data_IF_469957113502
#
_entry.id   IF_469957113502
#
_cell.length_a   1.000
_cell.length_b   1.000
_cell.length_c   1.000
_cell.angle_alpha   90.00
_cell.angle_beta   90.00
_cell.angle_gamma   90.00
#
_symmetry.space_group_name_H-M   'P 1'
#
loop_
_entity.id
_entity.type
_entity.pdbx_description
1 polymer ?
#
# COMPACT_ATOMS: atom_id res chain seq x y z
N UNK A 1 11.06 -4.52 -13.63
CA UNK A 1 12.76 -3.49 -12.97
C UNK A 1 11.97 -2.28 -13.39
N UNK A 2 12.68 -1.39 -12.65
CA UNK A 2 12.51 0.24 -12.07
C UNK A 2 13.56 0.47 -13.39
N UNK A 3 13.07 1.19 -14.27
CA UNK A 3 14.19 1.63 -14.84
C UNK A 3 15.08 2.62 -14.28
N UNK A 4 16.52 2.51 -15.06
CA UNK A 4 17.97 2.67 -14.38
C UNK A 4 18.96 3.42 -15.59
N UNK A 5 19.49 4.65 -15.64
CA UNK A 5 20.45 5.13 -16.55
C UNK A 5 21.95 4.17 -16.58
N UNK A 6 21.51 3.73 -15.44
CA UNK A 6 23.05 2.23 -15.34
C UNK A 6 22.24 1.06 -16.59
N UNK A 7 21.91 0.86 -16.66
CA UNK A 7 20.90 -0.39 -17.91
C UNK A 7 19.65 0.19 -18.16
N UNK A 8 20.26 1.44 -19.88
CA UNK A 8 19.49 2.11 -20.66
C UNK A 8 18.43 1.40 -21.13
N UNK A 9 18.38 0.27 -21.23
CA UNK A 9 17.40 -0.95 -22.14
C UNK A 9 16.27 -1.10 -21.19
N UNK A 10 16.54 -1.02 -19.76
CA UNK A 10 15.52 -0.92 -18.62
C UNK A 10 14.14 -0.27 -18.52
N UNK A 11 14.29 0.81 -19.42
CA UNK A 11 13.86 1.78 -19.78
C UNK A 11 12.75 1.25 -21.04
N UNK A 12 12.86 0.88 -22.30
CA UNK A 12 12.25 0.30 -22.81
C UNK A 12 11.47 -1.26 -21.96
N UNK A 13 12.91 -2.19 -21.40
CA UNK A 13 11.58 -3.54 -20.99
C UNK A 13 10.93 -3.21 -19.84
N UNK A 14 10.86 -1.67 -19.03
CA UNK A 14 9.55 -0.96 -18.44
C UNK A 14 8.14 -0.83 -18.80
N UNK A 15 8.50 -0.25 -19.99
CA UNK A 15 7.33 0.42 -21.23
C UNK A 15 6.65 -0.66 -22.06
N UNK A 16 7.13 -1.63 -21.62
CA UNK A 16 6.44 -3.18 -21.99
C UNK A 16 5.47 -3.56 -20.78
N UNK A 17 5.98 -2.97 -19.73
CA UNK A 17 4.27 -3.88 -18.30
C UNK A 17 3.24 -2.64 -18.76
N UNK A 18 2.14 -3.70 -18.58
CA UNK A 18 1.08 -3.70 -18.70
C UNK A 18 0.33 -2.73 -17.58
N UNK A 19 0.06 -1.83 -16.92
CA UNK A 19 -0.75 -1.32 -15.47
C UNK A 19 -1.81 -1.33 -16.22
N UNK A 20 -3.06 -1.59 -15.05
CA UNK A 20 -4.69 -2.00 -15.22
C UNK A 20 -5.06 -1.37 -14.11
N UNK A 21 -6.40 -0.82 -14.32
CA UNK A 21 -7.08 -0.49 -12.96
C UNK A 21 -8.45 -1.13 -13.47
N UNK A 22 -8.64 -2.14 -12.52
CA UNK A 22 -10.80 -2.56 -12.73
C UNK A 22 -11.24 -1.82 -11.88
N UNK A 23 -12.53 -1.57 -12.10
CA UNK A 23 -13.43 -0.95 -10.71
C UNK A 23 -14.66 -1.85 -11.22
N UNK A 24 -15.37 -2.02 -9.52
CA UNK A 24 -16.19 -3.32 -9.63
C UNK A 24 -15.96 -4.95 -9.98
N UNK A 25 -15.07 -4.94 -9.67
CA UNK A 25 -14.15 -6.40 -10.00
C UNK A 25 -14.90 -7.65 -9.19
N UNK A 26 -15.40 -8.19 -9.72
CA UNK A 26 -16.11 -9.48 -8.89
C UNK A 26 -15.10 -10.54 -9.05
N UNK A 27 -15.44 -10.85 -8.22
CA UNK A 27 -13.69 -11.99 -7.32
C UNK A 27 -13.89 -12.94 -6.92
N UNK A 28 -15.57 -13.23 -6.61
CA UNK A 28 -15.82 -14.79 -6.05
C UNK A 28 -16.12 -15.31 -7.52
N UNK A 29 -16.28 -16.85 -7.48
CA UNK A 29 -16.57 -17.89 -8.11
C UNK A 29 -18.24 -18.32 -8.03
N UNK A 30 -18.10 -18.08 -6.65
CA UNK A 30 -19.02 -18.58 -5.97
C UNK A 30 -20.47 -17.76 -5.92
N UNK A 31 -19.62 -16.41 -5.40
CA UNK A 31 -20.98 -15.57 -5.54
C UNK A 31 -20.64 -14.57 -6.28
N UNK A 32 -21.34 -14.52 -7.60
CA UNK A 32 -21.19 -13.13 -8.77
C UNK A 32 -21.33 -11.64 -8.17
N UNK A 33 -22.43 -11.60 -6.79
CA UNK A 33 -22.82 -10.52 -6.62
C UNK A 33 -21.74 -9.49 -5.45
N UNK A 34 -20.48 -9.97 -5.19
CA UNK A 34 -19.51 -9.72 -4.48
C UNK A 34 -18.58 -9.06 -5.60
N UNK A 35 -18.32 -7.44 -5.43
CA UNK A 35 -17.91 -7.01 -5.87
C UNK A 35 -16.71 -6.05 -5.15
N UNK A 36 -15.37 -6.04 -5.72
CA UNK A 36 -14.40 -5.13 -5.02
C UNK A 36 -14.45 -3.69 -5.90
N UNK A 37 -14.46 -2.77 -4.96
CA UNK A 37 -14.19 -1.25 -5.36
C UNK A 37 -13.42 -0.73 -6.50
N UNK A 38 -12.14 -1.25 -6.32
CA UNK A 38 -10.96 -1.45 -7.32
C UNK A 38 -10.00 -2.49 -6.97
N UNK A 39 -8.90 -2.64 -8.14
CA UNK A 39 -8.12 -3.38 -8.14
C UNK A 39 -7.28 -2.93 -9.49
N UNK A 40 -5.71 -3.02 -8.90
CA UNK A 40 -4.44 -2.72 -9.54
C UNK A 40 -3.88 -3.98 -10.26
N UNK A 41 -3.61 -3.82 -11.13
CA UNK A 41 -2.82 -5.28 -11.96
C UNK A 41 -1.33 -4.85 -12.99
N UNK A 42 -1.20 -5.61 -12.55
CA UNK A 42 0.45 -5.54 -13.51
C UNK A 42 0.60 -6.96 -14.18
N UNK A 43 0.93 -6.40 -15.65
CA UNK A 43 0.49 -7.79 -16.84
C UNK A 43 -0.67 -9.03 -16.33
N UNK A 44 -1.44 -8.31 -15.74
CA UNK A 44 -2.71 -9.55 -15.71
C UNK A 44 -2.83 -9.80 -14.17
N UNK A 45 -1.48 -9.35 -13.30
CA UNK A 45 -1.21 -10.08 -12.12
C UNK A 45 -2.12 -9.10 -10.92
N UNK A 46 -3.07 -9.76 -10.44
CA UNK A 46 -3.06 -8.50 -9.24
C UNK A 46 -2.12 -8.41 -8.52
N UNK A 47 -1.85 -6.95 -8.10
CA UNK A 47 -1.06 -6.50 -7.08
C UNK A 47 -1.82 -5.40 -5.94
N UNK A 48 -2.82 -5.06 -6.13
CA UNK A 48 -3.52 -4.06 -5.21
C UNK A 48 -4.88 -4.13 -5.20
N UNK A 49 -5.23 -4.03 -3.97
CA UNK A 49 -7.05 -3.88 -4.08
C UNK A 49 -7.48 -3.16 -3.13
N UNK A 50 -8.86 -1.87 -3.52
CA UNK A 50 -8.86 -0.90 -2.18
C UNK A 50 -10.46 -0.82 -2.41
N UNK A 51 -11.06 -0.50 -1.03
CA UNK A 51 -12.18 -0.84 -0.81
C UNK A 51 -12.54 0.52 -0.40
N UNK A 52 -13.13 1.65 -1.14
CA UNK A 52 -13.47 2.98 -0.98
C UNK A 52 -14.57 3.56 -0.28
N UNK A 53 -14.57 4.59 0.57
CA UNK A 53 -15.89 5.51 1.20
C UNK A 53 -15.75 6.58 0.88
N UNK A 54 -17.12 6.91 0.83
CA UNK A 54 -17.57 8.08 0.40
C UNK A 54 -18.15 8.88 1.64
N UNK A 55 -17.12 10.02 2.37
CA UNK A 55 -18.14 10.36 4.04
C UNK A 55 -19.07 11.41 3.66
N UNK A 56 -18.94 12.25 2.27
CA UNK A 56 -20.19 13.00 2.19
C UNK A 56 -21.74 12.33 1.78
N UNK A 57 -21.48 11.22 1.48
CA UNK A 57 -22.46 10.51 0.90
C UNK A 57 -23.81 10.59 2.37
N UNK A 58 -25.09 10.49 2.40
CA UNK A 58 -25.92 10.44 3.53
C UNK A 58 -25.67 9.14 4.31
N UNK A 59 -24.91 8.22 3.89
CA UNK A 59 -24.68 7.35 4.92
C UNK A 59 -23.05 7.52 6.24
N UNK A 60 -22.43 8.35 6.06
CA UNK A 60 -21.45 9.15 6.62
C UNK A 60 -20.17 8.42 6.28
N UNK A 61 -19.72 6.68 5.06
CA UNK A 61 -19.11 5.82 5.58
C UNK A 61 -17.56 6.48 5.23
N UNK A 62 -17.03 5.30 6.44
CA UNK A 62 -15.70 6.23 6.58
C UNK A 62 -14.21 4.80 5.91
N UNK A 63 -12.81 5.06 6.21
CA UNK A 63 -12.40 3.61 5.57
C UNK A 63 -12.14 2.92 6.65
N UNK A 64 -12.95 3.00 7.87
CA UNK A 64 -13.25 2.16 8.98
C UNK A 64 -14.25 1.31 8.58
N UNK A 65 -15.41 1.30 7.92
CA UNK A 65 -16.14 0.54 7.47
C UNK A 65 -15.80 0.14 5.89
N UNK A 66 -14.83 0.42 5.07
CA UNK A 66 -13.94 -0.26 3.93
C UNK A 66 -13.09 -1.22 5.36
N UNK A 67 -12.31 -1.35 5.95
CA UNK A 67 -11.16 -2.03 7.00
C UNK A 67 -12.46 -3.19 7.45
N UNK A 68 -13.68 -2.79 8.03
CA UNK A 68 -15.01 -3.52 7.67
C UNK A 68 -15.48 -4.83 6.88
N UNK A 69 -15.60 -3.90 6.22
CA UNK A 69 -16.00 -4.56 4.43
C UNK A 69 -15.06 -5.87 4.34
N UNK A 70 -13.28 -5.35 4.26
CA UNK A 70 -12.66 -6.54 4.48
C UNK A 70 -12.53 -8.17 5.25
N UNK A 71 -12.80 -7.11 6.27
CA UNK A 71 -13.04 -8.40 7.90
C UNK A 71 -14.09 -9.28 7.57
N UNK A 72 -15.38 -9.10 7.16
CA UNK A 72 -16.65 -9.51 6.83
C UNK A 72 -16.94 -10.44 5.35
N UNK A 73 -16.52 -9.51 4.30
CA UNK A 73 -16.82 -9.35 3.08
C UNK A 73 -16.06 -10.27 2.13
N UNK A 74 -14.46 -9.90 2.81
CA UNK A 74 -13.60 -10.77 1.60
C UNK A 74 -12.70 -11.43 1.95
N UNK A 75 -13.59 -12.65 2.22
CA UNK A 75 -13.06 -13.84 2.67
C UNK A 75 -10.91 -14.25 2.30
N UNK A 76 -11.02 -14.72 3.06
CA UNK A 76 -8.93 -14.93 2.51
C UNK A 76 -8.98 -16.23 1.95
N UNK A 77 -9.55 -16.98 1.77
CA UNK A 77 -10.17 -18.62 0.81
C UNK A 77 -10.52 -18.30 -0.58
N UNK A 78 -10.79 -17.07 -0.67
CA UNK A 78 -11.00 -16.39 -2.29
C UNK A 78 -9.59 -15.96 -2.85
N UNK A 79 -9.38 -16.75 -4.24
CA UNK A 79 -8.10 -16.62 -4.90
C UNK A 79 -7.74 -15.39 -4.80
N UNK A 80 -7.98 -14.20 -4.97
CA UNK A 80 -7.84 -12.44 -4.99
C UNK A 80 -7.02 -12.48 -3.71
N UNK A 81 -7.86 -13.01 -2.79
CA UNK A 81 -7.45 -12.35 -1.11
C UNK A 81 -6.56 -13.62 -0.31
N UNK A 82 -6.53 -14.24 -1.30
CA UNK A 82 -5.16 -16.00 -0.38
C UNK A 82 -3.90 -14.83 -0.05
N UNK A 83 -3.32 -15.28 1.04
CA UNK A 83 -2.12 -14.47 1.61
C UNK A 83 -1.42 -14.65 0.03
N UNK A 84 -0.24 -13.59 -0.20
CA UNK A 84 0.84 -13.38 -1.24
C UNK A 84 -0.17 -13.30 -2.31
N UNK A 85 -0.92 -13.47 -2.34
CA UNK A 85 -2.02 -13.13 -3.71
C UNK A 85 -1.20 -11.35 -4.26
N UNK A 86 -1.91 -10.52 -3.88
CA UNK A 86 -1.79 -9.43 -3.61
C UNK A 86 -0.43 -8.87 -2.74
N UNK A 87 0.01 -7.92 -2.87
CA UNK A 87 0.76 -6.94 -2.42
C UNK A 87 0.29 -6.45 -0.89
N UNK A 88 -0.62 -5.39 -1.37
CA UNK A 88 -1.53 -4.75 0.26
C UNK A 88 -2.97 -4.63 -0.30
N UNK A 89 -4.03 -4.56 0.55
CA UNK A 89 -5.35 -4.00 1.01
C UNK A 89 -5.09 -2.74 1.28
N UNK A 90 -5.98 -1.75 0.82
CA UNK A 90 -6.04 -0.49 1.18
C UNK A 90 -7.68 -0.71 1.03
N UNK A 91 -7.94 0.22 2.71
CA UNK A 91 -9.13 0.66 2.70
C UNK A 91 -8.89 2.23 3.17
N UNK A 92 -9.78 3.28 2.17
CA UNK A 92 -10.00 4.37 1.99
C UNK A 92 -10.92 5.14 1.88
N UNK A 93 -11.25 6.34 2.25
CA UNK A 93 -11.95 7.24 2.19
C UNK A 93 -10.95 8.99 1.90
N UNK A 94 -12.02 10.11 1.11
CA UNK A 94 -11.98 11.04 1.57
C UNK A 94 -10.76 11.91 2.23
N UNK A 95 -10.77 11.16 3.57
CA UNK A 95 -10.02 12.15 4.42
C UNK A 95 -8.21 11.02 5.18
N UNK A 96 -8.76 9.62 5.37
CA UNK A 96 -7.79 8.70 5.53
C UNK A 96 -7.66 7.65 4.65
N UNK A 97 -6.34 7.42 4.89
CA UNK A 97 -5.90 5.16 4.39
C UNK A 97 -5.70 4.78 5.40
N UNK A 98 -6.16 3.19 5.49
CA UNK A 98 -5.10 2.50 5.89
C UNK A 98 -4.81 1.01 4.88
N UNK A 99 -3.84 -0.25 5.83
CA UNK A 99 -4.22 -1.04 4.65
C UNK A 99 -3.64 -2.21 5.18
N UNK A 100 -3.74 -3.51 4.86
CA UNK A 100 -2.74 -4.64 5.12
C UNK A 100 -2.57 -5.10 4.42
N UNK A 101 -1.89 -6.40 4.50
CA UNK A 101 -1.00 -7.07 3.26
C UNK A 101 -1.10 -8.79 4.32
N UNK A 102 -2.29 -9.08 5.05
CA UNK A 102 -3.23 -10.39 5.37
C UNK A 102 -4.48 -10.20 5.35
N UNK A 103 -5.30 -10.85 5.37
CA UNK A 103 -6.67 -11.23 5.47
C UNK A 103 -6.43 -12.13 6.52
N UNK A 104 -7.06 -11.91 7.81
CA UNK A 104 -7.67 -13.04 8.10
C UNK A 104 -8.87 -12.80 9.17
N UNK A 105 -10.07 -12.74 8.29
CA UNK A 105 -11.44 -12.73 8.32
C UNK A 105 -11.09 -11.39 9.74
N UNK A 106 -12.10 -11.13 10.38
CA UNK A 106 -12.33 -10.31 12.23
C UNK A 106 -11.30 -10.05 12.49
N UNK A 107 -9.76 -11.57 12.48
CA UNK A 107 -8.47 -10.79 13.11
C UNK A 107 -7.65 -9.75 12.00
N UNK A 108 -8.24 -9.17 10.93
CA UNK A 108 -7.12 -8.20 10.11
C UNK A 108 -7.01 -7.20 10.59
N UNK A 109 -5.58 -7.09 10.95
CA UNK A 109 -5.67 -5.78 11.49
C UNK A 109 -4.98 -5.02 10.39
N UNK A 110 -5.39 -4.00 10.20
CA UNK A 110 -5.27 -2.29 9.74
C UNK A 110 -4.03 -1.28 10.57
N UNK A 111 -3.07 -0.86 9.37
CA UNK A 111 -2.02 0.10 9.87
C UNK A 111 -2.32 1.58 9.09
N UNK A 112 -1.89 2.53 9.79
CA UNK A 112 -2.52 3.91 8.81
C UNK A 112 -1.46 3.70 7.91
N UNK A 113 -1.57 4.41 6.94
CA UNK A 113 -1.43 5.05 5.81
C UNK A 113 -0.89 6.05 5.33
N UNK A 114 -1.25 7.23 6.52
CA UNK A 114 -1.29 8.49 6.21
C UNK A 114 0.22 9.08 5.82
N UNK A 115 -0.04 10.49 5.58
CA UNK A 115 1.43 11.75 5.47
C UNK A 115 1.73 12.13 6.42
N UNK A 116 0.91 12.03 7.97
CA UNK A 116 1.14 13.22 9.00
C UNK A 116 0.27 14.58 8.24
N UNK A 117 0.46 15.74 9.72
CA UNK A 117 -0.06 16.66 9.48
C UNK A 117 1.52 17.60 9.90
N UNK A 118 1.69 18.82 9.77
CA UNK A 118 2.74 19.64 9.51
C UNK A 118 3.07 20.20 11.13
N UNK A 119 2.01 19.77 12.24
CA UNK A 119 2.29 19.49 13.37
C UNK A 119 2.34 18.40 13.89
N UNK A 120 3.13 17.26 13.28
CA UNK A 120 3.44 15.90 13.65
C UNK A 120 2.26 15.23 14.01
N UNK A 121 0.92 15.54 13.64
CA UNK A 121 -0.10 14.86 13.93
C UNK A 121 -0.20 13.81 13.06
N UNK A 122 -1.28 12.37 13.36
CA UNK A 122 -1.74 11.64 12.35
C UNK A 122 -2.44 12.40 11.96
N UNK A 123 -3.30 11.92 10.18
CA UNK A 123 -3.97 11.79 9.51
C UNK A 123 -3.15 12.28 8.33
N UNK A 124 -4.06 13.52 7.47
CA UNK A 124 -3.26 13.91 6.32
C UNK A 124 -3.62 15.04 5.77
N UNK A 125 -2.61 16.24 5.70
CA UNK A 125 -2.78 17.48 4.88
C UNK A 125 -4.11 17.73 4.58
N UNK A 126 -4.46 18.77 4.60
CA UNK A 126 -5.64 19.58 3.95
C UNK A 126 -5.31 19.27 2.20
N UNK A 127 -6.04 19.22 1.26
CA UNK A 127 -5.37 18.94 -0.06
C UNK A 127 -6.79 19.96 -1.22
N UNK A 128 -6.52 20.48 -1.73
CA UNK A 128 -7.65 21.33 -3.17
C UNK A 128 -8.54 20.35 -3.64
N UNK A 129 -8.14 18.61 -3.49
CA UNK A 129 -8.74 17.52 -3.54
C UNK A 129 -9.47 16.55 -2.87
N UNK A 130 -9.48 15.94 -2.46
CA UNK A 130 -9.55 14.79 -1.09
C UNK A 130 -7.96 14.44 -0.81
N UNK A 131 -8.26 14.50 0.89
CA UNK A 131 -6.77 14.70 1.41
C UNK A 131 -6.05 13.33 1.29
N UNK A 132 -6.69 12.23 0.66
CA UNK A 132 -6.01 11.25 0.15
C UNK A 132 -5.33 11.23 -1.45
N UNK A 133 -5.43 12.13 -1.88
CA UNK A 133 -4.92 12.06 -3.43
C UNK A 133 -3.14 11.49 -3.23
N UNK A 134 -3.01 11.35 -2.50
CA UNK A 134 -1.67 11.44 -2.61
C UNK A 134 -1.06 10.15 -2.74
N UNK A 135 -2.58 9.08 -2.69
CA UNK A 135 -2.16 7.62 -2.67
C UNK A 135 -2.39 7.44 -4.13
N UNK A 136 -2.82 7.77 -5.69
CA UNK A 136 -3.26 8.13 -6.15
C UNK A 136 -1.97 8.86 -7.67
N UNK A 137 -2.28 9.98 -7.08
CA UNK A 137 -1.06 10.80 -7.40
C UNK A 137 0.40 10.75 -7.52
N UNK A 138 1.07 10.13 -6.00
CA UNK A 138 1.83 10.24 -5.99
C UNK A 138 2.53 8.56 -5.52
N UNK A 139 1.94 7.79 -4.66
CA UNK A 139 2.80 6.35 -4.20
C UNK A 139 2.07 5.60 -5.30
N UNK A 140 1.23 5.48 -6.27
CA UNK A 140 1.00 4.72 -6.99
C UNK A 140 1.18 5.24 -8.56
N UNK A 141 1.96 5.48 -8.56
CA UNK A 141 2.29 6.15 -10.12
C UNK A 141 2.99 5.09 -10.81
N UNK A 142 3.24 4.76 -12.10
CA UNK A 142 4.09 3.41 -12.36
C UNK A 142 5.14 2.97 -11.78
N UNK A 143 6.28 4.14 -11.56
CA UNK A 143 7.87 4.23 -11.37
C UNK A 143 7.80 3.86 -10.12
N UNK A 144 6.80 4.39 -8.89
CA UNK A 144 6.88 4.56 -7.77
C UNK A 144 6.31 3.19 -7.36
N UNK A 145 5.57 2.36 -7.83
CA UNK A 145 4.77 1.51 -7.48
C UNK A 145 5.75 0.24 -7.95
N UNK A 146 6.56 0.09 -8.79
CA UNK A 146 7.63 -0.55 -9.41
C UNK A 146 8.69 -0.87 -8.49
N UNK A 147 8.92 0.34 -7.84
CA UNK A 147 10.12 0.31 -7.08
C UNK A 147 9.83 0.48 -5.63
N UNK A 148 8.29 0.05 -5.36
CA UNK A 148 7.85 -0.01 -3.93
C UNK A 148 8.08 -1.94 -4.11
N UNK A 149 7.42 -2.25 -5.59
CA UNK A 149 7.57 -3.52 -5.53
C UNK A 149 9.26 -4.71 -5.61
N UNK A 150 10.09 -3.88 -6.03
CA UNK A 150 11.29 -4.17 -5.55
C UNK A 150 12.26 -3.96 -4.81
N UNK A 151 11.79 -3.28 -4.37
CA UNK A 151 12.74 -1.97 -2.66
C UNK A 151 12.03 -2.46 -1.68
N UNK A 152 11.06 -2.53 -1.20
CA UNK A 152 10.51 -2.53 -0.11
C UNK A 152 9.19 -3.73 -0.05
N UNK A 153 8.58 -4.20 -1.03
CA UNK A 153 7.33 -5.01 -0.12
C UNK A 153 8.50 -6.38 -0.35
N UNK A 154 8.22 -7.35 0.12
CA UNK A 154 9.07 -8.42 0.47
C UNK A 154 8.53 -9.81 1.74
N UNK A 155 8.57 -10.98 1.11
CA UNK A 155 7.79 -11.94 2.18
C UNK A 155 8.87 -12.35 3.08
N UNK A 156 9.29 -12.62 4.15
CA UNK A 156 9.88 -12.64 5.19
C UNK A 156 9.33 -13.86 6.42
N UNK A 157 10.13 -14.87 6.71
CA UNK A 157 9.78 -15.55 7.96
C UNK A 157 10.56 -14.70 9.30
N UNK A 158 9.34 -15.30 9.64
CA UNK A 158 9.51 -14.69 11.37
C UNK A 158 9.09 -15.61 12.07
N UNK A 159 10.41 -15.69 13.53
CA UNK A 159 10.25 -16.56 14.36
C UNK A 159 9.47 -16.50 15.78
N UNK A 160 8.09 -17.15 15.73
CA UNK A 160 7.39 -17.47 16.99
C UNK A 160 8.06 -17.73 17.97
N UNK A 161 7.75 -17.19 18.80
CA UNK A 161 7.81 -18.36 20.18
C UNK A 161 7.59 -19.97 20.31
N UNK A 162 8.66 -21.00 20.12
CA UNK A 162 8.13 -22.22 19.85
C UNK A 162 8.30 -22.64 18.81
N UNK A 163 9.65 -22.27 17.94
CA UNK A 163 9.85 -22.76 16.57
C UNK A 163 9.56 -22.95 15.09
N UNK A 164 8.12 -22.75 15.46
CA UNK A 164 7.17 -22.43 13.96
C UNK A 164 7.63 -21.06 13.70
N UNK A 165 7.84 -21.13 12.00
CA UNK A 165 7.87 -20.13 11.15
C UNK A 165 6.86 -19.54 10.90
N UNK A 166 6.61 -18.17 10.63
CA UNK A 166 5.43 -18.05 10.14
C UNK A 166 5.98 -16.75 8.80
N UNK A 167 5.41 -16.92 8.01
CA UNK A 167 5.32 -15.65 6.56
C UNK A 167 4.85 -14.78 7.31
N UNK A 168 5.28 -13.56 6.80
CA UNK A 168 5.06 -12.30 6.69
C UNK A 168 5.30 -11.56 5.74
N UNK A 169 4.92 -10.68 5.03
CA UNK A 169 4.41 -10.05 4.25
C UNK A 169 4.75 -8.63 4.61
N UNK A 170 5.91 -8.04 4.15
CA UNK A 170 5.66 -6.40 4.50
C UNK A 170 5.81 -5.86 3.12
N UNK A 171 5.43 -4.51 3.83
CA UNK A 171 5.01 -3.47 2.83
C UNK A 171 5.26 -2.36 3.24
N UNK A 172 5.92 -0.87 2.83
CA UNK A 172 6.19 0.34 3.64
C UNK A 172 5.14 1.04 4.60
N UNK A 173 5.17 1.49 5.57
CA UNK A 173 4.15 2.33 6.07
C UNK A 173 4.54 3.56 5.10
N UNK A 174 3.63 4.64 5.36
CA UNK A 174 4.00 6.14 4.26
C UNK A 174 5.12 6.84 4.91
N UNK A 175 5.75 6.51 5.57
CA UNK A 175 6.37 7.50 6.30
C UNK A 175 7.48 6.86 6.19
N UNK A 176 7.80 5.38 6.64
CA UNK A 176 8.90 4.47 6.00
C UNK A 176 9.64 5.02 4.63
N UNK A 177 8.64 4.75 3.86
CA UNK A 177 8.78 5.27 2.50
C UNK A 177 9.28 6.28 1.96
N UNK A 178 8.87 7.36 2.77
CA UNK A 178 8.82 8.80 2.44
C UNK A 178 10.35 9.35 2.94
N UNK A 179 10.64 8.71 3.86
CA UNK A 179 12.20 8.85 4.95
C UNK A 179 13.23 8.76 3.53
N UNK A 180 12.99 7.03 3.28
CA UNK A 180 14.00 6.88 2.00
C UNK A 180 14.09 7.70 1.02
N UNK A 181 12.81 7.78 0.39
CA UNK A 181 12.99 8.73 -0.84
C UNK A 181 13.58 10.43 -0.85
N UNK A 182 13.62 10.45 0.94
CA UNK A 182 14.16 12.02 1.21
C UNK A 182 15.36 11.77 0.93
N UNK A 183 15.85 10.74 1.83
CA UNK A 183 17.68 10.42 1.91
C UNK A 183 18.23 9.80 0.75
N UNK A 184 17.90 9.35 0.05
CA UNK A 184 18.20 9.31 -1.74
C UNK A 184 18.02 10.06 -2.30
N UNK A 185 17.44 11.28 -2.29
CA UNK A 185 17.10 12.30 -2.74
C UNK A 185 17.89 13.21 -2.56
N UNK A 186 18.36 13.70 -1.15
CA UNK A 186 19.01 14.35 -0.97
C UNK A 186 21.06 13.93 -1.11
N UNK A 187 21.11 12.62 -1.16
CA UNK A 187 22.55 11.56 -1.42
C UNK A 187 22.73 12.22 -2.90
N UNK A 188 21.55 12.09 -3.63
CA UNK A 188 21.75 11.96 -5.13
C UNK A 188 22.38 13.69 -5.37
N UNK A 189 21.55 14.48 -4.95
CA UNK A 189 21.97 16.26 -5.49
C UNK A 189 23.17 16.50 -4.56
N UNK A 190 23.59 16.24 -3.13
CA UNK A 190 24.69 16.63 -2.12
C UNK A 190 25.69 15.37 -2.00
N UNK A 191 25.89 14.16 -3.05
CA UNK A 191 26.53 12.92 -2.62
C UNK A 191 26.79 12.53 -1.20
N UNK A 192 27.74 11.68 -0.96
CA UNK A 192 27.38 10.89 0.37
C UNK A 192 28.27 11.49 1.86
N UNK A 193 28.63 11.38 3.03
CA UNK A 193 29.04 12.32 3.44
C UNK A 193 28.33 12.30 5.14
N UNK A 194 26.92 13.52 4.59
CA UNK A 194 26.29 13.69 5.18
C UNK A 194 25.42 12.75 6.52
N UNK A 195 25.40 13.96 7.77
CA UNK A 195 24.68 12.99 9.30
C UNK A 195 23.46 13.45 8.43
N UNK A 196 22.38 12.46 8.83
CA UNK A 196 20.98 12.57 9.28
C UNK A 196 20.26 12.15 10.35
N UNK A 197 19.65 12.84 11.36
CA UNK A 197 18.76 12.63 12.34
C UNK A 197 17.61 12.02 11.80
N UNK A 198 16.84 11.17 12.18
CA UNK A 198 15.52 10.03 11.98
C UNK A 198 14.89 10.05 12.75
N UNK A 199 13.38 10.90 13.16
CA UNK A 199 12.80 11.21 14.50
C UNK A 199 11.46 10.63 13.79
N UNK A 200 11.02 9.62 14.81
CA UNK A 200 10.00 8.76 14.22
C UNK A 200 9.37 8.90 15.76
N UNK A 201 7.97 8.84 15.74
CA UNK A 201 7.12 8.00 16.95
C UNK A 201 7.68 6.68 17.48
N UNK A 202 6.82 6.56 18.78
CA UNK A 202 7.52 5.42 19.21
C UNK A 202 6.34 3.80 18.48
N UNK A 203 6.91 3.18 18.38
CA UNK A 203 5.71 2.05 17.64
C UNK A 203 5.40 2.24 16.41
N UNK A 204 6.08 3.74 15.29
CA UNK A 204 5.89 3.84 14.27
C UNK A 204 6.83 2.50 13.25
N UNK A 205 7.53 1.71 13.92
CA UNK A 205 7.87 0.43 12.60
C UNK A 205 9.30 0.81 12.01
N UNK A 206 9.62 1.84 13.10
CA UNK A 206 10.99 2.82 12.17
C UNK A 206 12.37 1.68 11.85
N UNK A 207 12.55 0.28 12.75
CA UNK A 207 13.27 -0.53 13.06
C UNK A 207 13.22 -1.59 12.51
N UNK A 208 12.22 -1.96 11.35
CA UNK A 208 11.72 -3.24 11.09
C UNK A 208 12.72 -3.43 9.62
#
# INVERSE_FOLDING_TARGET
LNPTSKRPESYTEFDYNIFSVSNQLTFSEVDKGLELDLCIFINGLPVITMELKNRTSSSGWTYKNAEEQYKNDRSPKEILFSFKRCLVHFAVDENAVSFTTRLDGVNTRFMPFNQGTDDDGAGNPPSDGTMTDYLWKVFLDKKELTNIIENFAQVIEEKEDGEKKKEVQIFPRYHQWRVVKRLLADVQEHGVGKKYLIQHSAGSGKSN
#
